data_IF_091564621530
#
_entry.id   IF_091564621530
#
_cell.length_a   1.000
_cell.length_b   1.000
_cell.length_c   1.000
_cell.angle_alpha   90.00
_cell.angle_beta   90.00
_cell.angle_gamma   90.00
#
_symmetry.space_group_name_H-M   'P 1'
#
loop_
_entity.id
_entity.type
_entity.pdbx_description
1 polymer ?
#
# COMPACT_ATOMS: atom_id res chain seq x y z
N UNK A 1 23.30 -12.04 10.04
CA UNK A 1 22.29 -12.24 9.84
C UNK A 1 21.08 -11.26 11.13
N UNK A 2 20.81 -12.26 11.83
CA UNK A 2 20.07 -11.35 13.19
C UNK A 2 19.76 -10.26 13.28
N UNK A 3 21.22 -9.21 13.70
CA UNK A 3 20.90 -8.22 13.97
C UNK A 3 21.26 -7.09 12.75
N UNK A 4 21.40 -7.43 11.58
CA UNK A 4 20.96 -6.49 10.57
C UNK A 4 19.71 -6.56 10.09
N UNK A 5 19.02 -8.02 10.14
CA UNK A 5 17.48 -7.82 9.57
C UNK A 5 16.97 -7.19 10.85
N UNK A 6 17.10 -7.37 12.21
CA UNK A 6 16.26 -6.43 12.96
C UNK A 6 16.53 -4.96 13.21
N UNK A 7 17.87 -4.17 12.87
CA UNK A 7 17.99 -3.05 12.56
C UNK A 7 17.52 -2.47 11.12
N UNK A 8 17.05 -3.09 10.67
CA UNK A 8 16.27 -2.72 9.44
C UNK A 8 14.90 -2.90 9.09
N UNK A 9 14.24 -4.09 9.58
CA UNK A 9 12.52 -4.37 9.77
C UNK A 9 12.24 -3.86 10.41
N UNK A 10 12.22 -3.17 11.52
CA UNK A 10 11.91 -2.25 12.57
C UNK A 10 11.20 -0.74 12.09
N UNK A 11 12.34 -0.31 12.02
CA UNK A 11 12.57 1.40 10.80
C UNK A 11 12.03 1.44 9.91
N UNK A 12 11.70 -0.11 9.05
CA UNK A 12 10.83 -0.04 8.04
C UNK A 12 9.63 -0.34 8.17
N UNK A 13 9.09 -1.16 8.55
CA UNK A 13 7.62 -1.47 9.59
C UNK A 13 7.29 0.22 10.25
N UNK A 14 7.80 0.82 10.78
CA UNK A 14 7.39 2.22 11.62
C UNK A 14 7.42 3.49 10.45
N UNK A 15 8.17 2.80 9.01
CA UNK A 15 8.21 3.91 8.07
C UNK A 15 6.77 3.72 7.21
N UNK A 16 6.04 2.10 6.63
CA UNK A 16 5.42 2.12 6.61
C UNK A 16 4.13 2.18 7.20
N UNK A 17 4.05 2.14 8.57
CA UNK A 17 2.94 2.34 9.37
C UNK A 17 2.26 4.06 9.68
N UNK A 18 3.65 4.65 9.70
CA UNK A 18 3.47 5.51 10.00
C UNK A 18 3.16 6.47 8.76
N UNK A 19 3.63 6.12 7.71
CA UNK A 19 3.25 6.80 6.26
C UNK A 19 2.17 6.78 5.72
N UNK A 20 1.45 5.83 6.37
CA UNK A 20 -0.19 5.58 6.01
C UNK A 20 -1.19 6.81 5.85
N UNK A 21 -0.84 7.31 7.31
CA UNK A 21 -1.75 8.33 7.87
C UNK A 21 -1.47 9.27 7.05
N UNK A 22 0.00 9.63 6.63
CA UNK A 22 0.13 11.09 5.14
C UNK A 22 -0.32 10.85 3.94
N UNK A 23 -0.27 9.22 3.30
CA UNK A 23 -1.29 9.31 2.72
C UNK A 23 -2.26 9.47 2.53
N UNK A 24 -2.87 8.75 3.71
CA UNK A 24 -4.27 9.04 3.41
C UNK A 24 -4.96 10.09 3.52
N UNK A 25 -4.03 11.08 4.06
CA UNK A 25 -4.70 12.62 3.93
C UNK A 25 -4.23 13.41 2.83
N UNK A 26 -3.08 13.17 2.43
CA UNK A 26 -2.59 14.14 1.86
C UNK A 26 -3.06 13.58 -0.22
N UNK A 27 -2.96 11.98 -0.04
CA UNK A 27 -3.35 11.37 -1.64
C UNK A 27 -4.76 11.50 -1.75
N UNK A 28 -5.28 10.28 -0.64
CA UNK A 28 -6.52 9.07 -0.63
C UNK A 28 -7.58 10.78 -0.57
N UNK A 29 -7.88 11.58 0.71
CA UNK A 29 -8.37 12.44 1.00
C UNK A 29 -7.82 13.79 0.29
N UNK A 30 -6.81 13.68 -0.53
CA UNK A 30 -6.89 15.18 -1.33
C UNK A 30 -8.03 16.18 -1.66
N UNK A 31 -7.87 17.28 -1.90
CA UNK A 31 -9.05 17.70 -2.48
C UNK A 31 -8.43 18.56 -3.77
N UNK A 32 -8.99 18.90 -4.84
CA UNK A 32 -8.64 19.23 -5.96
C UNK A 32 -7.62 20.41 -6.36
N UNK A 33 -7.96 21.59 -4.84
CA UNK A 33 -6.70 22.67 -5.16
C UNK A 33 -5.25 22.41 -4.32
N UNK A 34 -4.89 21.06 -4.11
CA UNK A 34 -3.79 20.70 -3.26
C UNK A 34 -3.06 20.35 -4.40
N UNK A 35 -1.66 21.66 -4.10
CA UNK A 35 -0.54 21.30 -5.21
C UNK A 35 0.21 20.37 -4.70
N UNK A 36 -0.11 18.98 -5.26
CA UNK A 36 0.52 17.89 -5.04
C UNK A 36 1.62 17.72 -5.61
N UNK A 37 2.56 18.52 -6.50
CA UNK A 37 3.57 17.95 -7.29
C UNK A 37 4.43 18.91 -6.51
N UNK A 38 5.38 17.95 -5.56
CA UNK A 38 6.76 19.31 -5.39
C UNK A 38 7.92 18.63 -6.04
N UNK A 39 9.13 19.66 -6.32
CA UNK A 39 10.24 19.33 -7.42
C UNK A 39 11.45 19.49 -6.08
N UNK A 40 12.52 18.81 -6.19
CA UNK A 40 13.40 19.12 -5.53
C UNK A 40 14.59 20.58 -5.72
N UNK A 41 15.57 20.16 -5.14
CA UNK A 41 16.61 21.51 -6.20
C UNK A 41 17.07 21.41 -7.24
N UNK A 42 16.97 20.27 -7.80
CA UNK A 42 17.59 19.74 -8.94
C UNK A 42 16.40 19.20 -10.38
N UNK A 43 15.35 20.22 -9.83
CA UNK A 43 14.02 19.66 -10.59
C UNK A 43 13.26 18.03 -10.65
N UNK A 44 14.09 17.33 -9.67
CA UNK A 44 13.35 16.12 -9.58
C UNK A 44 11.56 15.83 -9.16
N UNK A 45 10.53 15.67 -9.47
CA UNK A 45 9.72 15.46 -8.69
C UNK A 45 9.85 14.36 -7.73
N UNK A 46 9.14 15.24 -6.20
CA UNK A 46 9.19 14.54 -5.30
C UNK A 46 7.69 13.78 -4.83
N UNK A 47 7.48 12.37 -5.10
CA UNK A 47 6.10 11.68 -5.67
C UNK A 47 6.18 11.03 -3.69
N UNK A 48 5.07 11.23 -3.01
CA UNK A 48 4.95 10.55 -2.16
C UNK A 48 4.31 9.07 -2.43
N UNK A 49 3.70 9.13 -3.59
CA UNK A 49 3.05 8.16 -4.40
C UNK A 49 4.45 7.30 -4.89
N UNK A 50 5.23 7.78 -5.31
CA UNK A 50 6.39 6.78 -5.56
C UNK A 50 7.50 6.14 -4.92
N UNK A 51 7.34 7.16 -3.52
CA UNK A 51 8.07 6.18 -1.98
C UNK A 51 7.34 5.37 -1.57
N UNK A 52 5.92 5.41 -1.44
CA UNK A 52 5.06 3.95 -1.07
C UNK A 52 4.77 2.90 -2.24
N UNK A 53 5.27 3.33 -3.28
CA UNK A 53 5.48 2.42 -4.30
C UNK A 53 6.25 1.21 -3.77
N UNK A 54 8.10 2.47 -3.77
CA UNK A 54 8.85 1.41 -3.74
C UNK A 54 8.76 0.70 -2.33
N UNK A 55 8.25 1.36 -1.14
CA UNK A 55 7.86 0.54 -0.11
C UNK A 55 7.17 -0.73 -0.19
N UNK A 56 5.95 -0.98 -0.86
CA UNK A 56 5.49 -2.18 -1.51
C UNK A 56 6.44 -3.00 -2.34
N UNK A 57 7.07 -2.77 -3.46
CA UNK A 57 7.85 -3.26 -4.19
C UNK A 57 9.16 -3.96 -3.25
N UNK A 58 9.91 -3.37 -1.94
CA UNK A 58 10.46 -3.76 -1.22
C UNK A 58 9.62 -4.41 0.16
N UNK A 59 8.50 -4.64 0.07
CA UNK A 59 8.04 -5.60 1.30
C UNK A 59 7.29 -6.95 0.23
N UNK A 60 7.17 -6.61 -1.31
CA UNK A 60 7.32 -7.83 -1.87
C UNK A 60 9.02 -8.39 -1.72
N UNK A 61 9.60 -8.05 -2.55
CA UNK A 61 10.89 -8.93 -2.23
C UNK A 61 11.15 -8.93 -0.40
N UNK A 62 10.62 -8.66 0.55
CA UNK A 62 11.34 -9.51 1.57
C UNK A 62 10.34 -10.47 1.55
N UNK A 63 8.72 -10.60 0.92
CA UNK A 63 8.02 -11.82 1.91
C UNK A 63 8.31 -12.61 0.33
N UNK A 64 8.41 -12.31 -0.86
CA UNK A 64 8.43 -13.41 -1.61
C UNK A 64 10.71 -13.84 -1.35
N UNK A 65 11.02 -13.87 -0.30
CA UNK A 65 12.51 -14.26 0.24
C UNK A 65 12.29 -14.91 1.23
N UNK A 66 11.89 -17.00 0.95
CA UNK A 66 11.61 -17.70 2.39
C UNK A 66 12.41 -17.35 3.21
N UNK A 67 13.84 -16.80 3.51
CA UNK A 67 14.16 -16.47 4.77
C UNK A 67 13.55 -15.53 5.34
N UNK A 68 13.55 -14.71 4.54
CA UNK A 68 12.55 -12.97 5.43
C UNK A 68 11.24 -13.40 5.79
N UNK A 69 10.70 -13.97 4.92
CA UNK A 69 9.57 -14.03 5.23
C UNK A 69 9.09 -14.84 6.55
N UNK A 70 9.83 -15.93 6.93
CA UNK A 70 9.89 -16.43 8.11
C UNK A 70 10.06 -15.03 9.08
N UNK A 71 10.89 -14.55 8.97
CA UNK A 71 10.75 -13.08 10.17
C UNK A 71 9.89 -12.44 10.48
N UNK A 72 8.67 -12.10 8.94
CA UNK A 72 7.65 -11.59 9.11
C UNK A 72 6.95 -12.35 9.28
N UNK A 73 6.94 -13.28 9.52
CA UNK A 73 5.57 -14.46 9.46
C UNK A 73 4.44 -13.65 10.43
N UNK A 74 5.11 -13.16 11.67
CA UNK A 74 4.16 -12.68 12.82
C UNK A 74 3.39 -11.71 12.52
N UNK A 75 3.94 -10.92 11.34
CA UNK A 75 3.03 -9.37 10.80
C UNK A 75 2.33 -9.43 9.72
N UNK A 76 1.96 -10.69 9.17
CA UNK A 76 1.92 -10.47 8.32
C UNK A 76 0.14 -10.21 8.21
N UNK A 77 -0.91 -10.20 9.00
CA UNK A 77 -2.17 -9.92 9.40
C UNK A 77 -2.07 -8.31 9.09
N UNK A 78 -1.16 -8.00 9.65
CA UNK A 78 -1.07 -5.91 9.56
C UNK A 78 -0.17 -5.78 8.45
N UNK A 79 0.46 -6.41 8.03
CA UNK A 79 1.25 -6.13 6.67
C UNK A 79 -0.09 -5.68 5.57
N UNK A 80 -1.28 -7.16 5.62
CA UNK A 80 -2.32 -7.11 4.67
C UNK A 80 -3.37 -5.55 4.74
N UNK A 81 -3.75 -6.17 6.32
CA UNK A 81 -4.50 -4.30 6.94
C UNK A 81 -4.14 -3.41 6.00
N UNK A 82 -2.74 -2.98 6.47
CA UNK A 82 -2.56 -1.64 5.92
C UNK A 82 -2.15 -1.57 4.43
N UNK A 83 -1.56 -2.65 3.51
CA UNK A 83 -1.54 -2.58 1.84
C UNK A 83 -2.96 -2.68 1.50
N UNK A 84 -4.20 -3.31 1.98
CA UNK A 84 -5.39 -2.47 1.55
C UNK A 84 -5.85 -1.42 2.04
N UNK A 85 -5.79 -0.69 2.96
CA UNK A 85 -5.91 0.19 3.28
C UNK A 85 -5.23 1.55 2.46
N UNK A 86 -4.01 1.47 1.96
CA UNK A 86 -3.06 1.86 0.86
C UNK A 86 -4.07 2.46 -0.28
N UNK A 87 -4.39 0.91 -0.80
CA UNK A 87 -5.65 0.55 -1.86
C UNK A 87 -7.07 1.49 -2.33
N UNK A 88 -7.12 2.19 -0.99
CA UNK A 88 -8.25 2.98 -1.92
C UNK A 88 -8.33 4.26 -2.58
N UNK A 89 -9.27 4.20 -3.59
CA UNK A 89 -9.52 4.96 -4.26
C UNK A 89 -9.23 6.12 -4.13
N UNK A 90 -9.14 7.27 -4.82
CA UNK A 90 -8.45 8.45 -4.83
C UNK A 90 -9.53 9.22 -5.30
N UNK A 91 -9.78 10.58 -4.47
CA UNK A 91 -10.76 11.56 -5.04
C UNK A 91 -10.42 12.02 -6.55
N UNK A 92 -9.13 11.84 -6.48
CA UNK A 92 -8.73 12.04 -8.14
C UNK A 92 -9.17 11.10 -8.85
N UNK A 93 -8.69 9.78 -8.58
CA UNK A 93 -9.12 8.60 -9.35
C UNK A 93 -10.89 8.57 -9.83
N UNK A 94 -11.60 8.54 -8.51
CA UNK A 94 -12.87 8.80 -8.44
C UNK A 94 -13.23 9.79 -9.96
N UNK A 95 -12.69 10.76 -9.79
CA UNK A 95 -13.38 11.84 -11.40
C UNK A 95 -12.77 11.63 -12.23
N UNK A 96 -11.50 11.13 -12.54
CA UNK A 96 -11.22 10.51 -13.61
C UNK A 96 -11.45 9.57 -14.35
N UNK A 97 -11.62 8.56 -13.54
CA UNK A 97 -12.33 7.40 -14.45
C UNK A 97 -13.56 7.85 -14.18
N UNK A 98 -14.46 8.63 -13.83
CA UNK A 98 -16.34 9.05 -13.79
C UNK A 98 -15.84 9.95 -15.31
N UNK A 99 -15.16 10.64 -15.52
CA UNK A 99 -15.40 11.11 -16.98
C UNK A 99 -14.86 10.69 -18.17
N UNK A 100 -13.93 9.33 -17.60
CA UNK A 100 -12.94 8.79 -18.59
C UNK A 100 -12.98 7.07 -18.51
N UNK A 101 -13.70 5.81 -18.49
CA UNK A 101 -13.83 4.82 -18.44
C UNK A 101 -12.58 3.75 -19.13
N UNK A 102 -12.00 4.78 -20.55
CA UNK A 102 -11.28 3.99 -20.99
C UNK A 102 -9.48 4.25 -20.09
N UNK A 103 -9.72 5.54 -19.64
CA UNK A 103 -8.64 6.03 -18.47
C UNK A 103 -8.78 4.55 -17.54
N UNK A 104 -10.12 4.54 -16.43
CA UNK A 104 -9.93 3.39 -15.83
C UNK A 104 -9.29 1.98 -16.32
N UNK A 105 -9.62 1.89 -17.23
CA UNK A 105 -9.55 0.34 -17.76
C UNK A 105 -7.21 0.56 -17.75
N UNK A 106 -7.25 1.58 -18.19
CA UNK A 106 -5.46 1.80 -18.36
C UNK A 106 -5.23 1.72 -17.21
N UNK A 107 -5.21 2.34 -16.04
CA UNK A 107 -4.91 2.91 -14.37
C UNK A 107 -5.18 1.20 -14.11
N UNK A 108 -5.93 0.65 -14.46
CA UNK A 108 -6.49 -0.79 -13.28
C UNK A 108 -5.72 -2.16 -14.29
N UNK A 109 -4.67 -1.97 -14.90
CA UNK A 109 -3.82 -3.01 -15.74
C UNK A 109 -2.83 -3.27 -14.81
N UNK A 110 -2.08 -4.30 -14.46
CA UNK A 110 -0.99 -4.82 -13.67
C UNK A 110 0.85 -3.92 -14.58
N UNK A 111 0.35 -3.70 -15.40
CA UNK A 111 1.78 -2.55 -15.40
C UNK A 111 1.42 -1.12 -14.97
N UNK A 112 0.50 -1.06 -14.82
CA UNK A 112 0.21 0.45 -14.00
C UNK A 112 1.05 1.06 -12.82
N UNK A 113 2.08 1.80 -13.19
CA UNK A 113 2.72 2.10 -11.43
C UNK A 113 1.87 3.15 -10.80
N UNK A 114 0.95 2.20 -9.84
CA UNK A 114 0.58 2.62 -8.77
C UNK A 114 0.67 2.02 -7.32
N UNK A 115 -0.01 2.54 -6.61
CA UNK A 115 0.08 2.01 -4.97
C UNK A 115 -1.37 0.82 -4.96
N UNK A 116 -2.24 1.06 -5.68
CA UNK A 116 -3.61 0.22 -5.87
C UNK A 116 -2.72 -1.12 -6.43
N UNK A 117 -1.74 -0.71 -7.82
CA UNK A 117 -1.66 -2.32 -8.22
C UNK A 117 -0.86 -3.13 -7.49
N UNK A 118 0.97 -2.03 -6.92
CA UNK A 118 1.80 -2.72 -5.92
C UNK A 118 1.18 -3.13 -5.05
N UNK A 119 0.10 -2.65 -4.24
CA UNK A 119 -0.25 -3.64 -3.20
C UNK A 119 -0.89 -4.78 -3.72
N UNK A 120 -1.67 -5.08 -4.43
CA UNK A 120 -2.35 -5.97 -5.11
C UNK A 120 -0.90 -7.37 -5.21
N UNK A 121 0.17 -6.60 -6.00
CA UNK A 121 1.36 -7.55 -6.15
C UNK A 121 1.80 -7.64 -5.10
N UNK A 122 1.60 -6.98 -3.47
CA UNK A 122 2.09 -7.58 -2.53
C UNK A 122 1.31 -9.06 -1.49
N UNK A 123 -0.15 -8.01 -2.10
CA UNK A 123 -0.71 -9.31 -1.88
C UNK A 123 -1.03 -10.76 -2.02
N UNK A 124 -0.98 -11.10 -3.74
CA UNK A 124 -0.93 -11.53 -4.43
C UNK A 124 0.81 -12.72 -3.53
N UNK A 125 1.96 -12.16 -3.67
CA UNK A 125 2.78 -12.48 -3.01
C UNK A 125 2.82 -12.60 -1.47
N UNK A 126 1.82 -12.23 -0.62
CA UNK A 126 1.60 -13.04 0.72
C UNK A 126 0.84 -14.34 0.42
N UNK A 127 0.44 -14.12 -0.55
CA UNK A 127 -0.81 -15.58 -0.75
C UNK A 127 0.31 -16.57 -1.10
N UNK A 128 1.10 -16.65 -2.52
CA UNK A 128 2.07 -17.31 -2.81
C UNK A 128 3.17 -17.87 -1.35
N UNK A 129 3.64 -16.77 -0.37
CA UNK A 129 4.53 -17.07 0.75
C UNK A 129 3.61 -17.69 1.78
N UNK A 130 2.54 -17.53 1.82
CA UNK A 130 1.87 -18.38 3.25
C UNK A 130 1.12 -18.77 3.11
N UNK A 131 0.73 -19.51 1.85
CA UNK A 131 -0.77 -19.96 1.18
C UNK A 131 -1.57 -19.96 2.09
N UNK A 132 -2.65 -20.88 2.63
CA UNK A 132 -3.71 -20.67 3.68
C UNK A 132 -3.68 -19.58 4.41
N UNK A 133 -2.37 -19.38 5.26
CA UNK A 133 -2.32 -18.52 6.04
C UNK A 133 -2.03 -17.32 5.57
N UNK A 134 -1.68 -16.85 4.32
CA UNK A 134 -1.95 -15.39 3.41
C UNK A 134 -3.40 -15.44 3.20
N UNK A 135 -4.32 -16.02 2.68
CA UNK A 135 -5.50 -16.03 2.72
C UNK A 135 -6.20 -15.45 3.63
N UNK A 136 -6.06 -16.43 5.23
CA UNK A 136 -6.91 -16.17 6.39
C UNK A 136 -6.37 -14.70 6.66
N UNK A 137 -5.08 -14.13 6.71
CA UNK A 137 -4.50 -12.81 6.58
C UNK A 137 -5.28 -11.97 6.35
N UNK A 138 -5.37 -11.73 4.56
CA UNK A 138 -5.75 -10.94 3.80
C UNK A 138 -7.48 -10.85 4.34
N UNK A 139 -8.01 -12.10 4.35
CA UNK A 139 -9.64 -12.39 4.93
C UNK A 139 -9.71 -11.61 6.15
N UNK A 140 -9.17 -11.47 7.47
CA UNK A 140 -9.19 -11.21 8.60
C UNK A 140 -8.76 -9.57 8.50
N UNK A 141 -7.59 -9.15 7.63
CA UNK A 141 -7.83 -7.97 7.46
C UNK A 141 -8.80 -7.03 6.41
N UNK A 142 -9.16 -7.52 5.37
CA UNK A 142 -10.44 -7.08 4.88
C UNK A 142 -11.60 -6.96 5.70
N UNK A 143 -12.11 -7.55 6.91
CA UNK A 143 -12.76 -7.92 7.78
C UNK A 143 -12.55 -6.28 8.49
N UNK A 144 -11.49 -6.26 8.88
CA UNK A 144 -11.20 -4.81 9.37
C UNK A 144 -11.57 -3.88 9.00
N UNK A 145 -10.75 -3.30 7.61
CA UNK A 145 -11.14 -2.35 7.05
C UNK A 145 -12.86 -2.04 6.46
N UNK A 146 -13.47 -3.56 6.55
CA UNK A 146 -14.72 -3.51 6.39
C UNK A 146 -15.63 -2.56 7.16
N UNK A 147 -15.27 -2.74 8.63
CA UNK A 147 -15.98 -2.66 9.77
C UNK A 147 -15.57 -1.02 10.72
N UNK A 148 -14.45 -0.84 9.98
CA UNK A 148 -14.30 0.67 10.27
C UNK A 148 -14.79 1.31 9.21
N UNK A 149 -14.63 0.88 7.60
CA UNK A 149 -15.12 1.57 7.13
C UNK A 149 -16.90 2.16 7.02
N UNK A 150 -17.37 1.31 7.95
CA UNK A 150 -19.08 0.84 8.35
C UNK A 150 -19.29 1.89 9.80
N UNK A 151 -18.07 2.43 10.36
CA UNK A 151 -18.60 2.99 11.48
C UNK A 151 -17.88 4.56 11.01
N UNK A 152 -16.89 4.56 10.15
CA UNK A 152 -16.91 6.03 10.55
C UNK A 152 -17.92 6.66 9.16
N UNK A 153 -18.79 6.32 8.14
CA UNK A 153 -20.35 5.82 7.59
C UNK A 153 -21.60 6.17 8.88
N UNK A 154 -21.07 6.13 9.87
CA UNK A 154 -22.03 6.22 11.05
C UNK A 154 -21.65 7.62 11.81
N UNK A 155 -20.59 8.30 11.68
CA UNK A 155 -19.87 9.39 12.49
C UNK A 155 -20.22 10.73 11.68
#
# INVERSE_FOLDING_TARGET
>A
MGQFCTAVLGPLWQTFVSSFKVYHLSIIQASENADNVGYDSDGSERSLESFEIQLFELWTTIVGNSMLAKVIAGNIKELAYYTISFQQITEEQVQNWSRDANQYVADEDDVTYSCRVSGSLLLEEIVTAYEDYGIDAILEASQVCFRESRELKQA
#
